data_IF_687121841423
#
_entry.id   IF_687121841423
#
_cell.length_a   1.000
_cell.length_b   1.000
_cell.length_c   1.000
_cell.angle_alpha   90.00
_cell.angle_beta   90.00
_cell.angle_gamma   90.00
#
_symmetry.space_group_name_H-M   'P 1'
#
loop_
_entity.id
_entity.type
_entity.pdbx_description
1 polymer ?
#
# COMPACT_ATOMS: atom_id res chain seq x y z
N UNK A 1 -2.42 -18.95 -6.78
CA UNK A 1 -3.54 -18.03 -6.60
C UNK A 1 -2.86 -15.98 -6.64
N UNK A 2 -3.38 -15.17 -7.46
CA UNK A 2 -2.91 -14.18 -7.38
C UNK A 2 -3.71 -13.15 -6.13
N UNK A 3 -2.38 -12.50 -5.76
CA UNK A 3 -2.18 -11.64 -4.11
C UNK A 3 -2.91 -10.52 -4.56
N UNK A 4 -4.23 -10.03 -3.94
CA UNK A 4 -4.86 -8.76 -4.45
C UNK A 4 -4.29 -7.76 -3.02
N UNK A 5 -4.02 -6.54 -4.49
CA UNK A 5 -3.21 -5.47 -3.93
C UNK A 5 -4.77 -3.94 -4.01
N UNK A 6 -4.99 -3.67 -3.02
CA UNK A 6 -5.47 -2.36 -2.79
C UNK A 6 -4.96 -0.91 -3.27
N UNK A 7 -4.86 -0.46 -4.17
CA UNK A 7 -4.21 0.47 -4.71
C UNK A 7 -4.54 2.13 -4.08
N UNK A 8 -4.13 2.72 -2.87
CA UNK A 8 -4.46 4.16 -2.71
C UNK A 8 -3.28 5.69 -2.47
N UNK A 9 -4.47 5.82 -3.64
CA UNK A 9 -3.49 7.45 -4.03
C UNK A 9 -4.28 8.75 -4.45
N UNK A 10 -4.17 9.68 -4.30
CA UNK A 10 -5.36 10.49 -4.53
C UNK A 10 -4.78 11.50 -5.50
N UNK A 11 -3.71 10.87 -6.19
CA UNK A 11 -3.03 11.30 -7.65
C UNK A 11 -3.66 10.35 -8.70
N UNK A 12 -4.18 10.50 -9.47
CA UNK A 12 -5.04 9.85 -10.27
C UNK A 12 -3.99 9.20 -11.22
N UNK A 13 -2.96 9.72 -12.03
CA UNK A 13 -2.03 9.23 -12.94
C UNK A 13 -0.95 8.12 -11.82
N UNK A 14 -0.54 8.36 -10.75
CA UNK A 14 -0.21 7.60 -9.73
C UNK A 14 -0.68 6.60 -10.01
N UNK A 15 -1.92 6.60 -8.91
CA UNK A 15 -2.72 5.16 -9.00
C UNK A 15 -3.23 4.77 -10.17
N UNK A 16 -3.31 4.81 -11.31
CA UNK A 16 -3.69 4.53 -12.40
C UNK A 16 -2.22 3.80 -13.24
N UNK A 17 -1.39 4.52 -12.56
CA UNK A 17 -0.15 3.98 -12.95
C UNK A 17 0.42 2.57 -12.50
N UNK A 18 0.38 2.81 -11.04
CA UNK A 18 0.55 1.85 -10.06
C UNK A 18 -0.62 0.14 -10.10
N UNK A 19 -2.13 0.38 -10.54
CA UNK A 19 -2.45 -0.36 -11.03
C UNK A 19 -2.13 -1.03 -12.03
N UNK A 20 -1.79 -0.25 -13.08
CA UNK A 20 -1.37 -1.13 -14.35
C UNK A 20 0.25 -1.86 -14.10
N UNK A 21 0.86 -1.59 -13.17
CA UNK A 21 2.09 -2.13 -12.79
C UNK A 21 2.04 -3.74 -12.22
N UNK A 22 0.65 -3.44 -11.31
CA UNK A 22 0.71 -4.65 -10.56
C UNK A 22 -0.10 -5.56 -11.69
N UNK A 23 -1.11 -5.13 -12.58
CA UNK A 23 -1.83 -5.86 -13.11
C UNK A 23 -0.70 -6.83 -14.56
N UNK A 24 0.47 -6.07 -14.84
CA UNK A 24 0.93 -6.75 -15.51
C UNK A 24 1.85 -7.92 -14.60
N UNK A 25 1.70 -8.10 -13.87
CA UNK A 25 2.60 -9.19 -12.91
C UNK A 25 1.73 -10.07 -12.37
N UNK A 26 1.72 -11.94 -13.00
CA UNK A 26 0.57 -12.65 -13.00
C UNK A 26 0.83 -12.73 -11.23
N UNK A 27 1.68 -12.45 -10.40
CA UNK A 27 1.41 -13.13 -8.84
C UNK A 27 0.62 -11.98 -8.51
N UNK A 28 -0.25 -10.65 -8.87
CA UNK A 28 -0.87 -10.04 -7.84
C UNK A 28 -1.64 -9.59 -9.01
N UNK A 29 -2.91 -9.23 -8.60
CA UNK A 29 -4.45 -8.49 -8.88
C UNK A 29 -4.89 -7.68 -8.59
N UNK A 30 -5.41 -6.62 -8.63
CA UNK A 30 -5.61 -5.18 -7.82
C UNK A 30 -7.25 -5.40 -8.01
N UNK A 31 -7.39 -5.27 -6.60
CA UNK A 31 -9.03 -5.42 -5.92
C UNK A 31 -9.63 -3.73 -5.96
N UNK A 32 -9.18 -3.02 -5.93
CA UNK A 32 -9.93 -1.58 -5.74
C UNK A 32 -8.55 -1.15 -5.97
N UNK A 33 -9.33 0.39 -5.96
CA UNK A 33 -8.66 1.82 -5.50
C UNK A 33 -9.35 2.61 -4.81
N UNK A 34 -8.29 3.45 -4.18
CA UNK A 34 -8.98 4.66 -3.29
C UNK A 34 -8.48 6.09 -3.16
N UNK A 35 -8.58 6.95 -2.87
CA UNK A 35 -8.62 8.50 -3.41
C UNK A 35 -7.82 8.52 -1.85
N UNK A 36 -8.53 8.11 -0.71
CA UNK A 36 -7.50 8.68 0.27
C UNK A 36 -8.10 7.82 1.95
N UNK A 37 -7.92 7.83 2.95
CA UNK A 37 -7.46 6.82 3.77
C UNK A 37 -8.78 6.45 3.88
N UNK A 38 -10.17 7.29 4.29
CA UNK A 38 -11.36 6.77 4.43
C UNK A 38 -11.68 5.90 3.68
N UNK A 39 -12.05 6.03 2.03
CA UNK A 39 -12.08 5.64 1.51
C UNK A 39 -11.49 4.01 1.27
N UNK A 40 -10.28 3.99 1.71
CA UNK A 40 -9.36 2.73 1.78
C UNK A 40 -9.86 1.87 2.80
N UNK A 41 -10.19 2.20 4.19
CA UNK A 41 -10.64 1.73 5.11
C UNK A 41 -12.08 1.15 4.49
N UNK A 42 -13.11 2.01 4.19
CA UNK A 42 -14.22 1.16 3.57
C UNK A 42 -13.77 0.37 2.32
N UNK A 43 -12.93 0.48 1.76
CA UNK A 43 -12.68 -0.88 0.19
C UNK A 43 -12.20 -2.34 0.62
N UNK A 44 -11.12 -2.06 1.93
CA UNK A 44 -10.07 -2.11 2.51
C UNK A 44 -10.81 -4.07 2.76
N UNK A 45 -12.04 -3.30 3.54
CA UNK A 45 -12.84 -3.96 4.15
C UNK A 45 -13.85 -4.88 3.49
N UNK A 46 -14.11 -4.47 2.47
CA UNK A 46 -14.94 -5.23 1.41
C UNK A 46 -14.24 -5.84 0.53
N UNK A 47 -13.24 -5.79 0.03
CA UNK A 47 -12.14 -6.24 -0.83
C UNK A 47 -11.15 -7.59 -0.12
N UNK A 48 -10.96 -7.21 0.95
CA UNK A 48 -9.97 -8.20 1.70
C UNK A 48 -9.03 -8.59 1.27
N UNK A 49 -8.27 -7.27 1.19
CA UNK A 49 -7.01 -7.32 0.15
C UNK A 49 -5.75 -7.61 0.98
N UNK A 50 -4.86 -8.18 0.27
CA UNK A 50 -3.53 -9.39 0.68
C UNK A 50 -2.41 -8.50 0.92
N UNK A 51 -2.60 -6.73 0.36
CA UNK A 51 -1.70 -6.08 0.79
C UNK A 51 -2.29 -4.80 0.41
N UNK A 52 -2.31 -3.58 1.02
CA UNK A 52 -2.41 -2.37 1.07
C UNK A 52 -0.98 -1.38 0.25
N UNK A 53 -1.12 -0.82 -0.96
CA UNK A 53 -0.01 0.43 -0.93
C UNK A 53 -0.50 1.80 -1.49
N UNK A 54 -0.38 2.90 -0.18
CA UNK A 54 -0.81 3.77 0.11
C UNK A 54 -0.31 4.80 0.35
N UNK A 55 -0.49 6.29 -0.35
CA UNK A 55 0.73 7.33 -0.60
C UNK A 55 0.54 7.83 1.18
N UNK A 56 1.23 8.50 1.36
CA UNK A 56 0.94 9.13 2.84
C UNK A 56 0.44 10.60 3.41
N UNK A 57 0.62 11.23 2.04
CA UNK A 57 0.15 12.17 1.88
C UNK A 57 -1.19 12.35 1.00
N UNK A 58 -2.55 12.61 1.60
CA UNK A 58 -3.72 12.42 1.05
C UNK A 58 -4.85 13.54 1.52
N UNK A 59 -5.83 13.80 0.86
CA UNK A 59 -6.85 14.86 1.47
C UNK A 59 -7.91 14.05 2.43
N UNK A 60 -8.72 14.29 3.02
CA UNK A 60 -10.14 13.61 4.14
C UNK A 60 -9.23 13.01 5.41
N UNK A 61 -8.31 11.95 4.70
CA UNK A 61 -7.95 11.20 6.13
C UNK A 61 -6.28 10.81 5.02
N UNK A 62 -5.13 11.16 5.80
CA UNK A 62 -3.58 10.79 5.37
C UNK A 62 -3.45 9.18 5.82
N UNK A 63 -2.19 8.70 5.00
CA UNK A 63 -2.00 7.42 4.78
C UNK A 63 -1.30 7.20 6.64
N UNK A 64 -0.88 7.80 7.40
CA UNK A 64 -0.32 7.12 9.15
C UNK A 64 -2.10 6.67 9.92
N UNK A 65 -2.72 8.00 9.40
CA UNK A 65 -3.58 8.02 10.44
C UNK A 65 -5.00 6.76 9.08
N UNK A 66 -4.77 6.52 8.59
CA UNK A 66 -5.74 5.72 7.51
C UNK A 66 -4.76 3.91 8.27
N UNK A 67 -3.27 4.09 8.33
CA UNK A 67 -2.41 2.71 8.84
C UNK A 67 -3.30 2.01 10.25
N UNK A 68 -3.63 3.07 11.21
CA UNK A 68 -3.62 3.00 12.71
C UNK A 68 -4.75 2.31 12.82
N UNK A 69 -6.08 3.15 11.70
CA UNK A 69 -7.03 2.06 11.74
C UNK A 69 -7.25 1.06 10.82
N UNK A 70 -6.16 0.52 9.63
CA UNK A 70 -6.34 -0.43 9.58
C UNK A 70 -5.54 -1.53 9.99
N UNK A 71 -4.71 -1.22 10.80
CA UNK A 71 -3.90 -2.26 11.46
C UNK A 71 -5.13 -2.54 12.76
N UNK A 72 -5.70 -1.57 13.06
CA UNK A 72 -6.80 -2.29 14.04
C UNK A 72 -7.77 -3.26 13.94
N UNK A 73 -8.35 -3.05 12.66
CA UNK A 73 -9.21 -3.83 11.93
C UNK A 73 -8.77 -4.78 11.16
N UNK A 74 -7.52 -4.98 10.45
CA UNK A 74 -6.96 -6.19 9.65
C UNK A 74 -5.37 -6.21 10.06
N UNK A 75 -5.38 -6.80 11.23
CA UNK A 75 -3.61 -6.85 11.61
C UNK A 75 -2.89 -7.19 10.88
N UNK A 76 -3.49 -8.79 10.09
CA UNK A 76 -2.58 -9.82 9.07
C UNK A 76 -2.36 -9.22 7.77
N UNK A 77 -3.01 -7.52 7.67
CA UNK A 77 -2.47 -7.32 6.06
C UNK A 77 -1.31 -6.00 6.24
N UNK A 78 -0.44 -6.70 5.57
CA UNK A 78 0.65 -5.45 5.25
C UNK A 78 0.29 -4.27 4.70
N UNK A 79 0.80 -2.76 5.10
CA UNK A 79 0.40 -2.24 5.16
C UNK A 79 2.02 -1.59 4.01
N UNK A 80 2.33 -0.75 2.63
CA UNK A 80 3.49 -0.15 2.50
C UNK A 80 3.07 1.14 2.44
N UNK A 81 4.20 1.96 1.97
CA UNK A 81 3.15 3.54 2.56
C UNK A 81 4.55 3.37 0.97
N UNK A 82 4.19 4.66 -0.15
CA UNK A 82 4.55 4.87 -1.55
C UNK A 82 4.12 6.44 -1.84
N UNK A 83 6.01 7.12 -0.89
CA UNK A 83 5.80 8.47 -1.17
C UNK A 83 6.57 9.19 -1.37
N UNK A 84 6.28 10.64 -1.70
CA UNK A 84 8.03 11.45 -1.85
C UNK A 84 8.51 11.78 -0.64
N UNK A 85 7.96 11.74 -0.16
CA UNK A 85 8.16 12.19 1.42
C UNK A 85 9.14 10.95 2.45
N UNK A 86 9.57 9.98 1.52
CA UNK A 86 10.42 9.31 2.17
C UNK A 86 11.84 9.50 3.02
N UNK A 87 11.63 10.16 4.06
CA UNK A 87 12.57 10.76 4.87
C UNK A 87 12.73 9.91 6.46
N UNK A 88 13.69 9.95 7.01
CA UNK A 88 14.12 9.17 8.52
C UNK A 88 13.08 9.33 9.55
N UNK A 89 12.35 10.85 9.28
CA UNK A 89 11.08 11.43 10.32
C UNK A 89 10.05 10.68 9.84
N UNK A 90 9.65 10.57 8.46
CA UNK A 90 8.44 9.81 7.81
C UNK A 90 8.43 8.28 8.27
N UNK A 91 9.59 7.38 7.77
CA UNK A 91 9.54 6.16 8.53
C UNK A 91 9.19 6.46 9.80
N UNK A 92 10.09 6.79 10.94
CA UNK A 92 10.14 6.31 12.47
C UNK A 92 8.40 6.69 12.54
N UNK A 93 7.77 7.73 12.07
CA UNK A 93 6.28 7.91 12.04
C UNK A 93 5.44 6.17 11.53
N UNK A 94 6.07 6.18 10.17
CA UNK A 94 5.46 4.73 9.44
C UNK A 94 5.38 3.38 10.35
N UNK A 95 6.60 3.01 10.99
CA UNK A 95 6.84 2.20 11.91
C UNK A 95 5.67 2.45 12.83
N UNK A 96 6.00 2.94 13.58
CA UNK A 96 5.10 3.84 15.06
C UNK A 96 3.44 2.89 14.48
N UNK A 97 3.21 3.58 13.27
CA UNK A 97 2.20 3.24 12.94
C UNK A 97 1.53 1.76 12.50
N UNK A 98 2.58 1.41 12.57
CA UNK A 98 2.39 -0.48 11.82
C UNK A 98 2.28 -0.80 10.11
N UNK A 99 3.31 0.45 9.72
CA UNK A 99 3.29 -0.14 8.28
C UNK A 99 4.59 -0.83 8.39
N UNK A 100 4.68 -1.68 7.11
CA UNK A 100 5.50 -2.77 7.09
C UNK A 100 6.89 -1.90 6.52
N UNK A 101 6.45 -1.04 5.40
CA UNK A 101 7.34 -0.80 4.20
C UNK A 101 7.11 0.64 4.03
N UNK A 102 8.54 1.51 3.75
CA UNK A 102 8.22 2.80 3.02
C UNK A 102 9.10 2.90 2.05
N UNK A 103 8.41 2.90 0.43
CA UNK A 103 9.02 2.93 -0.39
C UNK A 103 9.00 4.90 -0.84
N UNK A 104 9.81 5.23 -1.51
CA UNK A 104 10.26 6.36 -2.06
C UNK A 104 9.64 6.34 -3.74
N UNK A 105 8.50 7.12 -4.10
CA UNK A 105 7.98 7.30 -5.45
C UNK A 105 9.20 8.12 -6.34
N UNK A 106 9.98 8.29 -5.89
CA UNK A 106 11.51 8.67 -6.82
C UNK A 106 11.97 6.81 -7.19
N UNK A 107 11.69 5.85 -6.52
CA UNK A 107 12.19 4.77 -6.55
C UNK A 107 11.60 3.93 -8.02
N UNK A 108 12.54 3.21 -8.38
CA UNK A 108 11.90 2.12 -9.56
C UNK A 108 10.57 1.76 -9.77
N UNK A 109 9.30 1.11 -10.03
CA UNK A 109 8.48 0.63 -9.92
C UNK A 109 9.07 -1.13 -9.29
N UNK A 110 9.80 -1.58 -9.80
CA UNK A 110 10.80 -2.74 -9.48
C UNK A 110 11.04 -3.13 -8.08
N UNK A 111 11.18 -1.57 -7.61
CA UNK A 111 11.66 -1.56 -6.40
C UNK A 111 10.24 -1.70 -5.31
N UNK A 112 9.24 -1.53 -5.25
CA UNK A 112 7.68 -1.37 -4.96
C UNK A 112 7.49 -2.63 -4.92
N UNK A 113 7.75 -3.38 -5.82
CA UNK A 113 6.83 -5.04 -6.54
C UNK A 113 8.32 -5.76 -5.57
N UNK A 114 8.93 -5.23 -5.65
CA UNK A 114 10.19 -6.57 -4.86
C UNK A 114 9.65 -6.39 -3.58
N UNK A 115 9.55 -5.17 -2.67
CA UNK A 115 9.24 -5.05 -1.24
C UNK A 115 7.90 -5.70 -0.97
N UNK A 116 7.22 -5.66 -2.30
CA UNK A 116 5.67 -6.35 -1.62
C UNK A 116 5.77 -7.71 -1.95
N UNK A 117 6.81 -8.06 -2.43
CA UNK A 117 6.66 -9.79 -2.58
C UNK A 117 7.35 -10.30 -1.28
N UNK A 118 8.59 -9.51 -0.68
CA UNK A 118 9.34 -9.80 0.60
C UNK A 118 8.51 -9.80 1.79
N UNK A 119 7.18 -9.20 1.87
CA UNK A 119 6.92 -9.36 2.64
C UNK A 119 6.12 -10.82 3.10
N UNK A 120 6.00 -11.88 2.06
CA UNK A 120 5.48 -12.93 2.00
C UNK A 120 6.48 -13.87 2.60
N UNK A 121 7.60 -13.35 2.55
CA UNK A 121 8.83 -14.12 3.05
C UNK A 121 9.10 -15.05 1.16
N UNK A 122 9.85 -15.97 1.46
CA UNK A 122 10.42 -16.88 0.24
C UNK A 122 9.13 -18.29 0.59
N UNK A 123 9.28 -18.42 -0.95
CA UNK A 123 7.58 -19.67 -1.24
C UNK A 123 8.32 -20.79 -0.55
N UNK A 124 7.60 -21.12 0.08
CA UNK A 124 8.38 -22.60 0.49
C UNK A 124 7.73 -23.53 -0.33
N UNK A 125 9.10 -24.56 -1.02
CA UNK A 125 9.19 -24.97 -1.94
C UNK A 125 7.99 -26.43 -1.95
#
# INVERSE_FOLDING_TARGET
MPRAVLVVDDNEFIRRALCRSFTLEADFRVCGEAENGKEAIEKAQKSLPSVIVMDLSMPVMNGIDAARVLKTLMPGVPLIIFSEYADASSENEARLAGISALVSKSAHISVLLEKVRRLWGPIAA
#
